data_IF_358642796199
#
_entry.id   IF_358642796199
#
_cell.length_a   1.000
_cell.length_b   1.000
_cell.length_c   1.000
_cell.angle_alpha   90.00
_cell.angle_beta   90.00
_cell.angle_gamma   90.00
#
_symmetry.space_group_name_H-M   'P 1'
#
loop_
_entity.id
_entity.type
_entity.pdbx_description
1 polymer ?
#
# COMPACT_ATOMS: atom_id res chain seq x y z
N UNK A 1 24.66 -2.87 11.44
CA UNK A 1 22.89 -2.84 11.84
C UNK A 1 22.05 -2.58 10.45
N UNK A 2 21.18 -3.58 10.49
CA UNK A 2 20.13 -2.77 9.75
C UNK A 2 18.90 -2.04 10.25
N UNK A 3 18.79 -0.83 9.26
CA UNK A 3 17.35 0.54 9.70
C UNK A 3 16.54 -0.41 10.33
N UNK A 4 16.15 0.12 11.24
CA UNK A 4 14.50 -0.18 11.84
C UNK A 4 13.63 -0.02 11.13
N UNK A 5 13.50 -0.27 10.19
CA UNK A 5 11.96 0.12 9.47
C UNK A 5 10.73 -0.56 9.49
N UNK A 6 9.75 -0.40 9.71
CA UNK A 6 8.44 -0.71 9.36
C UNK A 6 7.72 -0.83 8.38
N UNK A 7 7.65 -1.87 7.76
CA UNK A 7 6.58 -1.74 6.07
C UNK A 7 5.07 -1.90 6.63
N UNK A 8 4.13 -0.82 6.19
CA UNK A 8 2.52 -0.75 6.44
C UNK A 8 2.45 -1.21 4.44
N UNK A 9 1.40 -2.08 4.34
CA UNK A 9 0.92 -1.96 3.35
C UNK A 9 -0.81 -2.98 3.00
N UNK A 10 -1.08 -3.07 2.08
CA UNK A 10 -2.60 -4.06 1.66
C UNK A 10 -2.27 -5.25 2.27
N UNK A 11 -2.95 -6.24 2.24
CA UNK A 11 -2.64 -7.65 1.65
C UNK A 11 -3.46 -8.24 0.68
N UNK A 12 -3.35 -7.09 -0.90
CA UNK A 12 -3.89 -7.41 -1.78
C UNK A 12 -2.90 -9.23 -1.85
N UNK A 13 -4.12 -9.70 -3.22
CA UNK A 13 -3.15 -11.48 -3.48
C UNK A 13 -1.57 -11.04 -4.13
N UNK A 14 -1.05 -9.99 -4.46
CA UNK A 14 0.41 -10.03 -4.81
C UNK A 14 0.84 -9.92 -3.09
N UNK A 15 0.77 -9.23 -2.22
CA UNK A 15 1.21 -8.97 -1.07
C UNK A 15 1.31 -10.27 -0.57
N UNK A 16 0.19 -11.46 -0.75
CA UNK A 16 0.27 -12.64 0.05
C UNK A 16 1.11 -13.84 -0.17
N UNK A 17 1.09 -13.73 -2.01
CA UNK A 17 2.42 -14.06 -2.51
C UNK A 17 3.83 -14.69 -1.58
N UNK A 18 4.15 -16.02 -1.41
CA UNK A 18 5.46 -16.60 -0.22
C UNK A 18 6.50 -15.50 -0.84
N UNK A 19 6.67 -15.29 -2.74
CA UNK A 19 7.87 -14.83 -3.66
C UNK A 19 7.68 -13.40 -2.76
N UNK A 20 7.04 -12.90 -2.65
CA UNK A 20 6.68 -11.70 -2.13
C UNK A 20 6.51 -11.53 -0.62
N UNK A 21 6.19 -12.34 0.62
CA UNK A 21 5.99 -12.18 1.73
C UNK A 21 7.79 -12.92 2.24
N UNK A 22 8.90 -13.63 1.30
CA UNK A 22 9.86 -14.14 2.00
C UNK A 22 11.32 -12.91 2.21
N UNK A 23 10.98 -11.63 1.43
CA UNK A 23 11.70 -10.37 1.14
C UNK A 23 11.93 -9.99 2.90
N UNK A 24 10.42 -9.25 3.08
CA UNK A 24 10.55 -8.70 4.61
C UNK A 24 10.60 -9.39 5.80
N UNK A 25 10.18 -11.01 5.46
CA UNK A 25 10.39 -12.17 6.51
C UNK A 25 12.16 -11.84 6.57
N UNK A 26 12.65 -12.13 5.84
CA UNK A 26 14.08 -12.03 6.09
C UNK A 26 14.91 -10.98 6.37
N UNK A 27 14.61 -9.38 5.93
CA UNK A 27 15.18 -8.31 5.82
C UNK A 27 15.06 -7.18 6.65
N UNK A 28 13.68 -7.36 7.06
CA UNK A 28 12.16 -5.87 7.63
C UNK A 28 12.30 -6.68 9.13
N UNK A 29 12.56 -5.54 9.85
CA UNK A 29 12.28 -5.12 11.80
C UNK A 29 10.94 -5.71 11.44
N UNK A 30 10.08 -4.94 10.98
CA UNK A 30 8.86 -5.13 11.29
C UNK A 30 7.72 -5.31 10.16
N UNK A 31 6.96 -5.72 9.77
CA UNK A 31 5.94 -5.53 9.06
C UNK A 31 4.73 -5.81 9.64
N UNK A 32 3.37 -5.13 9.44
CA UNK A 32 2.05 -5.50 9.41
C UNK A 32 1.54 -7.25 8.74
N UNK A 33 1.35 -7.98 9.38
CA UNK A 33 1.16 -9.56 8.75
C UNK A 33 -0.40 -9.23 8.03
N UNK A 34 -0.61 -10.35 7.29
CA UNK A 34 -2.59 -9.87 7.18
C UNK A 34 -3.24 -10.47 8.21
N UNK A 35 -2.64 -11.35 9.39
CA UNK A 35 -4.17 -11.18 10.38
C UNK A 35 -4.46 -9.71 11.37
N UNK A 36 -3.40 -8.86 11.16
CA UNK A 36 -3.41 -7.47 11.71
C UNK A 36 -3.49 -6.62 10.84
N UNK A 37 -4.32 -6.82 9.60
CA UNK A 37 -4.83 -5.65 8.69
C UNK A 37 -6.31 -5.93 8.55
N UNK A 38 -7.18 -5.27 8.70
CA UNK A 38 -8.46 -5.51 8.12
C UNK A 38 -8.82 -5.64 6.88
N UNK A 39 -9.40 -6.88 6.15
CA UNK A 39 -10.12 -6.71 4.98
C UNK A 39 -10.98 -5.16 4.41
N UNK A 40 -10.35 -4.84 3.16
CA UNK A 40 -11.06 -3.44 2.50
C UNK A 40 -11.04 -2.50 3.38
N UNK A 41 -9.78 -1.62 4.05
CA UNK A 41 -9.64 -0.98 4.70
C UNK A 41 -8.27 -0.04 4.19
N UNK A 42 -9.14 0.73 3.12
CA UNK A 42 -8.06 1.86 2.48
C UNK A 42 -7.32 3.00 3.36
N UNK A 43 -8.79 3.43 4.27
CA UNK A 43 -8.85 4.40 5.30
C UNK A 43 -7.47 4.48 6.34
N UNK A 44 -6.95 2.82 6.42
CA UNK A 44 -5.81 2.66 7.17
C UNK A 44 -4.54 2.34 6.26
N UNK A 45 -4.45 2.61 4.85
CA UNK A 45 -3.15 2.51 3.83
C UNK A 45 -2.98 4.33 3.84
N UNK A 46 -1.78 4.74 4.69
CA UNK A 46 -1.42 5.93 4.26
C UNK A 46 -1.26 6.67 2.63
N UNK A 47 -1.07 5.70 2.14
CA UNK A 47 -0.86 6.03 0.25
C UNK A 47 -2.21 5.84 0.19
N UNK A 48 -3.14 5.26 0.60
CA UNK A 48 -5.23 5.13 -0.30
C UNK A 48 -5.28 6.47 0.46
N UNK A 49 -5.61 6.73 1.60
CA UNK A 49 -6.26 7.83 2.26
C UNK A 49 -5.39 8.95 2.20
N UNK A 50 -4.28 9.37 1.77
CA UNK A 50 -3.28 10.87 1.89
C UNK A 50 -2.98 10.80 0.42
N UNK A 51 -1.66 9.70 0.28
CA UNK A 51 -0.96 10.15 -0.77
C UNK A 51 -1.59 10.28 -2.52
N UNK A 52 -2.47 8.89 -2.72
CA UNK A 52 -2.95 9.07 -3.86
C UNK A 52 -4.56 9.81 -3.42
N UNK A 53 -4.91 10.12 -3.06
CA UNK A 53 -5.90 11.33 -3.22
C UNK A 53 -5.02 12.82 -3.24
N UNK A 54 -4.05 13.11 -2.89
CA UNK A 54 -3.25 14.12 -3.47
C UNK A 54 -3.01 14.35 -4.71
N UNK A 55 -2.63 12.83 -4.98
CA UNK A 55 -1.74 13.13 -6.38
C UNK A 55 -3.07 13.30 -7.58
N UNK A 56 -4.36 12.77 -6.93
CA UNK A 56 -5.68 12.71 -7.86
C UNK A 56 -6.16 14.09 -7.91
N UNK A 57 -6.11 15.08 -6.55
CA UNK A 57 -6.43 16.94 -6.78
C UNK A 57 -5.38 17.36 -7.61
N UNK A 58 -4.06 17.06 -7.86
CA UNK A 58 -3.11 17.47 -8.75
C UNK A 58 -3.40 16.90 -10.67
N UNK A 59 -3.85 15.82 -10.43
CA UNK A 59 -3.60 15.25 -11.68
C UNK A 59 -5.61 15.93 -12.62
N UNK A 60 -6.57 16.23 -11.68
CA UNK A 60 -7.71 16.64 -11.97
C UNK A 60 -7.69 18.09 -12.35
N UNK A 61 -6.51 18.85 -11.41
CA UNK A 61 -5.89 20.32 -11.56
C UNK A 61 -5.00 20.44 -12.87
N UNK A 62 -4.70 20.04 -13.10
CA UNK A 62 -4.07 19.67 -14.98
C UNK A 62 -4.69 19.31 -16.15
N UNK A 63 -6.19 19.22 -15.77
CA UNK A 63 -6.92 18.50 -16.96
C UNK A 63 -6.24 17.26 -17.55
N UNK A 64 -5.93 16.47 -16.83
CA UNK A 64 -5.38 15.39 -17.59
C UNK A 64 -6.26 14.26 -17.81
N UNK A 65 -6.89 13.91 -19.52
CA UNK A 65 -7.93 12.86 -19.18
C UNK A 65 -7.87 11.59 -18.25
N UNK A 66 -8.15 11.19 -17.15
CA UNK A 66 -7.54 10.09 -16.38
C UNK A 66 -8.99 9.20 -16.97
N UNK A 67 -8.58 8.15 -17.99
CA UNK A 67 -10.03 7.42 -18.42
C UNK A 67 -9.43 5.73 -17.52
N UNK A 68 -9.83 5.95 -16.36
CA UNK A 68 -10.38 5.07 -15.79
C UNK A 68 -11.08 5.24 -14.34
N UNK A 69 -12.38 4.79 -14.54
CA UNK A 69 -13.47 4.33 -13.21
C UNK A 69 -14.18 3.50 -14.81
N UNK A 70 -13.99 2.00 -15.15
CA UNK A 70 -15.08 1.28 -14.70
C UNK A 70 -14.71 -0.28 -13.59
N UNK A 71 -15.95 0.66 -13.24
CA UNK A 71 -16.30 -0.52 -11.77
C UNK A 71 -16.50 -1.87 -12.22
#
# INVERSE_FOLDING_TARGET
>A
MHPNFIVQQDWALAHLAKTTTHFPESKISFFLTEDLWPPNSPDLNPLDFSAWEFMDEILRSRNVRTWWICG
#
